data_IF_649665121593
#
_entry.id   IF_649665121593
#
_cell.length_a   1.000
_cell.length_b   1.000
_cell.length_c   1.000
_cell.angle_alpha   90.00
_cell.angle_beta   90.00
_cell.angle_gamma   90.00
#
_symmetry.space_group_name_H-M   'P 1'
#
loop_
_entity.id
_entity.type
_entity.pdbx_description
1 polymer ?
#
# COMPACT_ATOMS: atom_id res chain seq x y z
N UNK A 1 -91.68 -19.69 -36.28
CA UNK A 1 -91.38 -19.11 -34.93
C UNK A 1 -90.86 -20.45 -34.58
N UNK A 2 -89.77 -20.87 -33.66
CA UNK A 2 -88.76 -19.83 -33.45
C UNK A 2 -87.36 -20.56 -32.65
N UNK A 3 -86.33 -20.55 -33.34
CA UNK A 3 -85.38 -21.08 -32.42
C UNK A 3 -84.59 -21.00 -31.64
N UNK A 4 -84.34 -21.58 -30.74
CA UNK A 4 -83.18 -21.31 -29.66
C UNK A 4 -82.31 -23.13 -29.37
N UNK A 5 -80.92 -22.54 -29.93
CA UNK A 5 -79.89 -23.83 -29.26
C UNK A 5 -78.90 -22.86 -28.56
N UNK A 6 -78.20 -23.25 -27.18
CA UNK A 6 -77.29 -23.10 -26.47
C UNK A 6 -76.63 -24.43 -25.83
N UNK A 7 -75.56 -24.66 -26.20
CA UNK A 7 -74.22 -24.28 -26.06
C UNK A 7 -73.92 -24.85 -24.70
N UNK A 8 -73.41 -25.55 -24.81
CA UNK A 8 -71.82 -26.04 -23.94
C UNK A 8 -71.22 -24.74 -23.30
N UNK A 9 -70.87 -25.12 -22.20
CA UNK A 9 -69.52 -23.45 -21.69
C UNK A 9 -69.03 -24.25 -20.68
N UNK A 10 -67.43 -24.99 -21.37
CA UNK A 10 -66.95 -25.69 -20.48
C UNK A 10 -65.56 -24.46 -19.59
N UNK A 11 -66.04 -24.36 -18.28
CA UNK A 11 -65.03 -23.82 -18.17
C UNK A 11 -63.55 -23.94 -17.47
N UNK A 12 -62.97 -24.30 -18.35
CA UNK A 12 -61.30 -24.50 -18.40
C UNK A 12 -60.86 -23.39 -17.38
N UNK A 13 -60.62 -24.06 -15.58
CA UNK A 13 -60.12 -23.07 -14.88
C UNK A 13 -58.28 -23.57 -15.17
N UNK A 14 -58.25 -22.68 -15.83
CA UNK A 14 -56.44 -22.64 -16.10
C UNK A 14 -55.76 -22.17 -14.31
N UNK A 15 -55.48 -22.74 -13.34
CA UNK A 15 -54.43 -22.71 -12.61
C UNK A 15 -53.65 -21.94 -13.04
N UNK A 16 -53.06 -20.65 -13.23
CA UNK A 16 -52.05 -19.99 -13.23
C UNK A 16 -51.17 -20.24 -12.18
N UNK A 17 -50.48 -20.99 -11.65
CA UNK A 17 -49.50 -20.71 -10.49
C UNK A 17 -49.03 -19.68 -10.94
N UNK A 18 -48.94 -18.43 -9.96
CA UNK A 18 -47.59 -17.52 -10.68
C UNK A 18 -46.69 -17.91 -9.52
N UNK A 19 -45.57 -18.65 -9.97
CA UNK A 19 -44.39 -18.47 -8.81
C UNK A 19 -43.80 -17.16 -8.75
N UNK A 20 -43.98 -16.64 -7.58
CA UNK A 20 -43.49 -15.63 -7.01
C UNK A 20 -41.58 -16.00 -7.01
N UNK A 21 -40.54 -15.26 -7.31
CA UNK A 21 -39.36 -15.66 -7.17
C UNK A 21 -39.20 -15.79 -5.85
N UNK A 22 -37.88 -16.24 -5.71
CA UNK A 22 -37.12 -16.75 -4.66
C UNK A 22 -36.81 -15.26 -4.10
N UNK A 23 -36.69 -14.62 -2.84
CA UNK A 23 -35.93 -13.59 -3.06
C UNK A 23 -34.75 -13.43 -1.90
N UNK A 24 -33.31 -13.64 -2.56
CA UNK A 24 -32.02 -13.85 -2.35
C UNK A 24 -31.38 -12.37 -1.28
N UNK A 25 -30.83 -13.06 -0.73
CA UNK A 25 -30.33 -11.38 -0.13
C UNK A 25 -28.89 -12.19 -0.37
N UNK A 26 -27.56 -11.18 -0.39
CA UNK A 26 -25.97 -11.30 -0.16
C UNK A 26 -25.53 -12.00 0.96
N UNK A 27 -24.94 -12.85 0.91
CA UNK A 27 -23.63 -13.73 2.02
C UNK A 27 -23.71 -12.43 2.87
N UNK A 28 -23.61 -12.36 4.13
CA UNK A 28 -22.71 -11.31 5.28
C UNK A 28 -21.17 -11.11 5.14
N UNK A 29 -21.23 -9.98 4.39
CA UNK A 29 -19.73 -9.52 4.48
C UNK A 29 -19.34 -9.10 5.99
N UNK A 30 -17.87 -10.21 6.53
CA UNK A 30 -17.83 -9.80 7.75
C UNK A 30 -16.93 -8.91 8.14
N UNK A 31 -18.01 -7.85 8.57
CA UNK A 31 -17.62 -6.33 9.27
C UNK A 31 -17.16 -6.51 10.38
N UNK A 32 -16.72 -7.93 11.24
CA UNK A 32 -16.18 -7.44 12.45
C UNK A 32 -15.17 -6.85 12.81
N UNK A 33 -14.50 -5.93 12.15
CA UNK A 33 -13.66 -5.02 12.78
C UNK A 33 -13.63 -3.57 12.38
N UNK A 34 -14.82 -3.00 12.35
CA UNK A 34 -14.36 -1.61 12.56
C UNK A 34 -15.46 -0.78 13.61
N UNK A 35 -14.58 -1.06 14.64
CA UNK A 35 -15.22 -0.08 16.13
C UNK A 35 -14.93 1.18 16.05
N UNK A 36 -15.77 2.20 15.58
CA UNK A 36 -15.77 3.63 15.57
C UNK A 36 -16.05 4.26 17.09
N UNK A 37 -14.84 4.69 17.69
CA UNK A 37 -15.13 5.29 18.78
C UNK A 37 -15.52 6.58 18.85
N UNK A 38 -17.35 6.26 19.47
CA UNK A 38 -17.66 7.01 19.50
C UNK A 38 -17.05 8.35 20.46
N UNK A 39 -17.07 9.51 20.04
CA UNK A 39 -16.97 11.29 21.25
C UNK A 39 -17.96 11.26 22.02
N UNK A 40 -17.35 11.74 23.17
CA UNK A 40 -18.99 12.48 24.06
C UNK A 40 -18.05 13.26 25.58
N UNK A 41 -18.83 13.67 25.87
CA UNK A 41 -18.55 14.86 27.21
C UNK A 41 -17.18 15.43 27.82
N UNK A 42 -16.79 16.49 27.13
CA UNK A 42 -16.59 17.83 28.24
C UNK A 42 -17.63 17.70 29.21
N UNK A 43 -17.35 18.40 30.58
CA UNK A 43 -17.65 20.17 30.69
C UNK A 43 -17.08 21.00 31.23
N UNK A 44 -16.15 22.28 30.54
CA UNK A 44 -16.05 23.42 31.23
C UNK A 44 -15.75 23.34 32.75
N UNK A 45 -14.14 24.22 33.14
CA UNK A 45 -14.01 25.52 33.42
C UNK A 45 -12.77 25.50 34.22
N UNK A 46 -12.40 27.18 33.32
CA UNK A 46 -11.45 28.15 34.00
C UNK A 46 -10.08 27.95 34.89
N UNK A 47 -9.62 28.60 34.74
CA UNK A 47 -7.80 28.51 34.89
C UNK A 47 -7.49 28.94 36.56
N UNK A 48 -6.47 28.81 36.77
CA UNK A 48 -5.23 29.52 38.05
C UNK A 48 -3.90 29.85 37.55
N UNK A 49 -3.90 31.13 37.76
CA UNK A 49 -2.30 31.56 37.33
C UNK A 49 -1.38 31.26 38.23
N UNK A 50 0.20 30.95 37.41
CA UNK A 50 0.91 30.79 38.65
C UNK A 50 2.07 31.55 37.43
N UNK A 51 2.55 32.98 37.73
CA UNK A 51 3.77 33.94 36.96
C UNK A 51 5.15 32.83 37.28
N UNK A 52 5.99 32.83 36.67
CA UNK A 52 7.46 32.37 37.57
C UNK A 52 8.32 32.92 36.04
N UNK A 53 9.02 34.14 36.37
CA UNK A 53 9.67 35.45 35.69
C UNK A 53 11.13 34.61 35.56
N UNK A 54 11.97 35.41 34.53
CA UNK A 54 13.29 35.67 34.87
C UNK A 54 14.09 34.52 34.85
N UNK A 55 15.37 34.37 34.14
CA UNK A 55 16.44 35.42 33.08
C UNK A 55 16.82 34.62 32.06
N UNK A 56 17.35 35.42 31.32
CA UNK A 56 18.30 35.17 30.70
C UNK A 56 19.58 35.82 30.36
N UNK A 57 20.73 35.53 30.74
CA UNK A 57 22.37 36.28 30.61
C UNK A 57 23.33 35.33 29.78
N UNK A 58 24.00 36.24 28.73
CA UNK A 58 25.41 35.18 27.94
C UNK A 58 26.17 34.89 28.75
N UNK A 59 27.24 33.86 27.83
CA UNK A 59 28.43 34.01 28.51
C UNK A 59 29.14 34.17 27.00
N UNK A 60 30.08 34.99 26.78
CA UNK A 60 30.74 35.57 25.37
C UNK A 60 32.18 34.82 25.05
N UNK A 61 32.63 34.34 23.81
CA UNK A 61 33.71 34.10 23.28
C UNK A 61 34.98 33.12 24.29
N UNK A 62 34.98 32.53 22.93
CA UNK A 62 36.59 32.87 23.13
C UNK A 62 37.06 32.45 21.74
N UNK A 63 38.17 32.77 21.14
CA UNK A 63 38.68 32.16 19.39
C UNK A 63 39.69 31.37 20.11
N UNK A 64 40.40 30.80 19.05
CA UNK A 64 41.28 29.86 18.57
C UNK A 64 41.76 29.38 17.22
N UNK A 65 42.48 30.63 16.78
CA UNK A 65 42.90 30.53 14.80
C UNK A 65 44.25 29.44 14.94
N UNK A 66 45.05 29.26 13.88
CA UNK A 66 44.83 29.38 12.67
C UNK A 66 45.28 27.69 11.82
N UNK A 67 44.91 27.83 10.95
CA UNK A 67 45.52 26.71 9.45
C UNK A 67 46.21 25.63 9.45
N UNK A 68 46.65 24.69 8.35
CA UNK A 68 47.51 23.50 8.42
C UNK A 68 47.23 22.98 6.78
N UNK A 69 47.26 24.15 5.75
CA UNK A 69 47.31 23.28 4.52
C UNK A 69 48.06 22.70 4.10
N UNK A 70 48.48 21.53 3.65
CA UNK A 70 48.74 20.40 2.85
C UNK A 70 48.45 19.97 1.56
N UNK A 71 49.32 19.73 0.36
CA UNK A 71 48.99 19.54 -0.97
C UNK A 71 50.03 18.65 -1.46
N UNK A 72 50.15 17.38 -1.56
CA UNK A 72 51.09 16.68 -2.45
C UNK A 72 50.56 15.44 -2.64
N UNK A 73 49.83 14.88 -4.18
CA UNK A 73 50.84 14.23 -5.16
C UNK A 73 50.59 12.75 -5.14
N UNK A 74 50.04 12.03 -5.93
CA UNK A 74 50.29 10.84 -6.61
C UNK A 74 51.73 10.39 -7.15
N UNK A 75 51.73 8.82 -6.89
CA UNK A 75 52.39 8.45 -8.78
C UNK A 75 51.43 6.75 -8.44
N UNK A 76 52.07 6.75 -10.07
CA UNK A 76 50.86 5.74 -10.84
C UNK A 76 51.93 4.65 -10.75
N UNK A 77 51.80 3.44 -10.48
CA UNK A 77 51.75 1.99 -10.72
C UNK A 77 51.06 0.95 -11.15
N UNK A 78 51.41 0.45 -12.57
CA UNK A 78 50.56 -0.18 -13.48
C UNK A 78 51.01 -1.67 -13.41
N UNK A 79 50.04 -2.54 -14.43
CA UNK A 79 50.05 -3.99 -14.65
C UNK A 79 49.52 -4.96 -13.78
N UNK A 80 48.39 -5.52 -13.92
CA UNK A 80 48.51 -7.07 -13.47
C UNK A 80 48.81 -8.17 -14.39
N UNK A 81 49.39 -9.10 -14.32
CA UNK A 81 49.56 -10.16 -15.14
C UNK A 81 50.36 -11.59 -14.65
N UNK A 82 49.37 -12.63 -14.94
CA UNK A 82 50.14 -14.19 -14.93
C UNK A 82 50.21 -14.83 -13.54
N UNK A 83 50.33 -16.15 -13.21
CA UNK A 83 49.58 -17.54 -13.57
C UNK A 83 50.01 -18.94 -13.58
N UNK A 84 49.51 -19.98 -13.35
CA UNK A 84 48.68 -20.24 -13.76
C UNK A 84 48.33 -21.89 -13.11
N UNK A 85 46.76 -22.82 -12.94
CA UNK A 85 46.72 -23.86 -12.66
C UNK A 85 45.08 -24.02 -12.72
N UNK A 86 44.17 -24.33 -14.19
CA UNK A 86 44.73 -25.49 -14.93
C UNK A 86 43.74 -26.84 -14.74
N UNK A 87 42.62 -26.75 -15.13
CA UNK A 87 41.59 -28.11 -15.54
C UNK A 87 40.97 -27.91 -16.62
N UNK A 88 41.14 -29.10 -17.76
CA UNK A 88 40.39 -29.42 -18.46
C UNK A 88 38.47 -29.13 -18.70
N UNK A 89 38.39 -28.42 -19.93
CA UNK A 89 38.56 -28.64 -21.18
C UNK A 89 37.45 -30.04 -22.33
N UNK A 90 36.12 -29.57 -22.68
CA UNK A 90 35.89 -30.95 -23.75
C UNK A 90 34.34 -29.96 -24.42
N UNK A 91 34.25 -30.09 -25.35
CA UNK A 91 33.28 -29.78 -26.33
C UNK A 91 32.42 -31.10 -26.60
N UNK A 92 31.31 -31.21 -26.90
CA UNK A 92 30.69 -30.88 -28.44
C UNK A 92 29.23 -30.97 -28.76
N UNK A 93 29.02 -30.15 -29.78
CA UNK A 93 27.69 -30.27 -31.23
C UNK A 93 26.22 -30.94 -31.14
N UNK A 94 25.03 -30.53 -31.44
CA UNK A 94 24.36 -30.69 -31.47
C UNK A 94 23.72 -31.71 -32.47
N UNK A 95 22.67 -32.96 -32.08
CA UNK A 95 22.27 -33.50 -32.59
C UNK A 95 20.76 -33.89 -32.24
N UNK A 96 19.84 -33.63 -33.70
CA UNK A 96 18.17 -34.18 -33.55
C UNK A 96 18.35 -35.25 -33.79
N UNK A 97 17.35 -35.90 -33.17
CA UNK A 97 15.96 -36.93 -33.25
C UNK A 97 15.04 -36.94 -32.34
N UNK A 98 13.95 -37.96 -32.69
CA UNK A 98 12.67 -37.87 -32.75
C UNK A 98 12.07 -38.95 -31.35
N UNK A 99 11.18 -38.50 -31.09
CA UNK A 99 9.98 -39.76 -30.62
C UNK A 99 8.80 -38.62 -29.64
N UNK A 100 7.12 -39.18 -30.19
CA UNK A 100 7.02 -40.59 -30.54
C UNK A 100 5.83 -40.15 -30.62
N UNK A 101 4.53 -40.68 -31.95
CA UNK A 101 3.25 -40.54 -32.25
C UNK A 101 2.85 -41.56 -32.41
N UNK A 102 1.23 -42.57 -31.93
CA UNK A 102 0.69 -43.54 -32.37
C UNK A 102 -0.80 -42.82 -32.04
N UNK A 103 -1.89 -43.75 -32.94
CA UNK A 103 -3.28 -42.86 -33.00
C UNK A 103 -4.21 -43.36 -32.71
N UNK A 104 -5.02 -42.83 -32.89
CA UNK A 104 -6.35 -42.76 -32.79
C UNK A 104 -7.47 -42.18 -34.28
N UNK A 105 -7.94 -42.96 -35.13
CA UNK A 105 -8.46 -42.68 -36.38
C UNK A 105 -9.46 -41.38 -36.67
N UNK A 106 -8.96 -40.85 -38.04
CA UNK A 106 -10.24 -40.22 -38.49
C UNK A 106 -11.62 -40.58 -38.63
N UNK A 107 -12.81 -40.54 -38.21
CA UNK A 107 -13.87 -40.90 -38.76
C UNK A 107 -14.42 -39.57 -39.37
N UNK A 108 -15.35 -39.21 -41.10
CA UNK A 108 -15.13 -38.70 -41.86
C UNK A 108 -16.88 -38.10 -41.66
N UNK A 109 -17.21 -36.88 -42.04
CA UNK A 109 -18.61 -36.00 -42.18
C UNK A 109 -18.75 -35.49 -40.66
N UNK A 110 -19.72 -33.91 -40.80
CA UNK A 110 -19.84 -33.55 -41.71
C UNK A 110 -19.69 -31.87 -41.59
N UNK A 111 -19.76 -31.10 -42.60
CA UNK A 111 -19.47 -29.45 -42.91
C UNK A 111 -20.74 -29.31 -42.57
N UNK A 112 -20.31 -28.54 -41.29
CA UNK A 112 -21.60 -27.60 -40.75
C UNK A 112 -21.37 -25.88 -40.64
N UNK A 113 -21.94 -24.98 -41.09
CA UNK A 113 -21.44 -23.93 -41.18
C UNK A 113 -21.19 -23.30 -39.60
N UNK A 114 -19.37 -23.22 -39.37
CA UNK A 114 -19.64 -22.26 -37.92
C UNK A 114 -19.20 -20.77 -38.69
N UNK A 115 -20.37 -20.39 -38.73
CA UNK A 115 -20.75 -19.27 -38.13
C UNK A 115 -20.07 -18.31 -36.91
N UNK A 116 -19.49 -17.53 -36.96
CA UNK A 116 -18.78 -16.79 -35.92
C UNK A 116 -19.58 -16.35 -35.13
N UNK A 117 -20.54 -16.50 -34.70
CA UNK A 117 -21.18 -15.55 -33.93
C UNK A 117 -20.51 -14.43 -32.78
N UNK A 118 -20.76 -13.49 -33.64
CA UNK A 118 -19.77 -12.30 -32.96
C UNK A 118 -20.71 -11.80 -31.57
N UNK A 119 -19.82 -12.09 -30.43
CA UNK A 119 -20.76 -11.71 -28.87
C UNK A 119 -21.67 -10.03 -29.11
N UNK A 120 -23.09 -10.14 -28.57
CA UNK A 120 -23.59 -9.66 -28.65
C UNK A 120 -23.51 -8.99 -27.27
N UNK A 121 -22.38 -8.62 -26.77
CA UNK A 121 -21.95 -7.66 -25.79
C UNK A 121 -20.61 -7.31 -25.51
N UNK A 122 -19.79 -6.61 -25.13
CA UNK A 122 -18.67 -6.20 -24.38
C UNK A 122 -18.52 -6.68 -23.34
N UNK A 123 -17.39 -7.11 -22.56
CA UNK A 123 -17.47 -7.67 -20.97
C UNK A 123 -16.20 -6.73 -20.14
N UNK A 124 -16.21 -5.50 -19.06
CA UNK A 124 -15.23 -4.95 -18.46
C UNK A 124 -14.86 -5.46 -17.51
N UNK A 125 -13.93 -6.09 -17.41
CA UNK A 125 -13.71 -6.58 -16.04
C UNK A 125 -13.69 -5.16 -14.66
N UNK A 126 -14.02 -5.71 -13.69
CA UNK A 126 -14.56 -4.57 -12.33
C UNK A 126 -14.17 -4.77 -10.91
N UNK A 127 -14.38 -4.14 -9.82
CA UNK A 127 -14.64 -4.57 -8.63
C UNK A 127 -15.45 -3.39 -7.95
N UNK A 128 -16.46 -4.11 -6.89
CA UNK A 128 -17.90 -2.75 -6.05
C UNK A 128 -18.49 -3.86 -5.95
N UNK A 129 -19.60 -2.86 -5.82
CA UNK A 129 -20.96 -3.27 -5.26
C UNK A 129 -21.43 -2.65 -5.73
N UNK A 130 -22.52 -3.36 -6.22
CA UNK A 130 -24.40 -2.85 -6.93
C UNK A 130 -25.03 -3.00 -6.18
N UNK A 131 -25.98 -1.82 -5.73
CA UNK A 131 -26.91 -2.20 -4.51
C UNK A 131 -27.88 -1.96 -5.48
N UNK A 132 -28.81 -3.03 -4.71
CA UNK A 132 -30.21 -3.10 -5.39
C UNK A 132 -30.91 -1.53 -5.02
N UNK A 133 -31.94 -1.33 -5.32
CA UNK A 133 -32.51 -0.04 -5.20
C UNK A 133 -34.00 -0.49 -4.44
N UNK A 134 -34.82 0.39 -3.64
CA UNK A 134 -36.02 -0.30 -2.86
C UNK A 134 -37.01 -1.01 -3.86
N UNK A 135 -36.27 -2.15 -4.48
CA UNK A 135 -37.58 -2.91 -5.39
C UNK A 135 -36.83 -4.15 -5.64
N UNK A 136 -37.53 -5.07 -5.63
CA UNK A 136 -37.00 -6.54 -5.89
C UNK A 136 -36.09 -6.27 -7.35
N UNK A 137 -34.97 -6.73 -7.54
CA UNK A 137 -34.46 -6.78 -8.89
C UNK A 137 -34.17 -8.05 -9.82
N UNK A 138 -34.18 -8.22 -10.77
CA UNK A 138 -34.74 -9.70 -11.52
C UNK A 138 -32.99 -9.69 -12.11
N UNK A 139 -32.96 -11.10 -11.98
CA UNK A 139 -31.90 -11.31 -12.80
C UNK A 139 -31.65 -12.21 -14.05
N UNK A 140 -30.72 -12.15 -14.59
CA UNK A 140 -31.01 -12.52 -16.32
C UNK A 140 -29.19 -13.11 -16.32
N UNK A 141 -29.70 -14.36 -17.04
CA UNK A 141 -28.62 -15.39 -17.30
C UNK A 141 -27.34 -14.81 -18.54
N UNK A 142 -26.26 -15.60 -18.78
CA UNK A 142 -25.30 -14.89 -19.49
C UNK A 142 -25.75 -14.78 -20.75
N UNK A 143 -26.92 -15.33 -21.31
CA UNK A 143 -27.37 -15.22 -22.64
C UNK A 143 -28.72 -14.22 -23.24
N UNK A 144 -29.22 -13.63 -21.64
CA UNK A 144 -29.83 -12.55 -21.62
C UNK A 144 -31.31 -12.70 -21.15
N UNK A 145 -31.63 -14.18 -21.30
CA UNK A 145 -33.16 -14.88 -20.74
C UNK A 145 -32.74 -14.37 -19.17
N UNK A 146 -34.29 -14.32 -18.75
CA UNK A 146 -34.36 -13.90 -17.25
C UNK A 146 -34.47 -15.05 -16.52
N UNK A 147 -34.07 -14.86 -15.07
CA UNK A 147 -34.04 -15.94 -14.31
C UNK A 147 -35.55 -15.41 -14.06
N UNK A 148 -36.77 -16.28 -13.71
CA UNK A 148 -37.71 -16.65 -13.35
C UNK A 148 -37.84 -17.21 -11.75
N UNK A 149 -37.25 -18.15 -11.23
CA UNK A 149 -37.63 -18.67 -9.77
C UNK A 149 -36.69 -17.79 -8.76
N UNK A 150 -35.73 -16.96 -9.30
CA UNK A 150 -35.12 -16.18 -8.35
C UNK A 150 -34.91 -14.90 -8.65
N UNK A 151 -35.03 -13.61 -7.59
CA UNK A 151 -34.65 -11.95 -7.81
C UNK A 151 -34.03 -11.51 -6.46
N UNK A 152 -33.07 -10.25 -6.65
CA UNK A 152 -32.25 -10.14 -5.46
C UNK A 152 -33.39 -9.13 -4.65
N UNK A 153 -33.00 -9.19 -3.61
CA UNK A 153 -33.89 -8.04 -2.54
C UNK A 153 -33.78 -6.95 -2.46
N UNK A 154 -34.56 -5.81 -2.16
CA UNK A 154 -35.10 -4.44 -2.03
C UNK A 154 -33.64 -3.76 -1.28
N UNK A 155 -32.56 -2.83 -1.94
CA UNK A 155 -31.79 -2.12 -0.87
C UNK A 155 -30.62 -3.28 -0.70
N UNK A 156 -30.62 -4.52 -1.17
CA UNK A 156 -29.36 -5.10 -1.18
C UNK A 156 -28.06 -4.77 -1.78
N UNK A 157 -26.84 -4.98 -1.09
CA UNK A 157 -25.26 -5.09 -1.82
C UNK A 157 -25.12 -6.25 -2.72
N UNK A 158 -24.70 -6.47 -3.69
CA UNK A 158 -23.60 -7.38 -4.22
C UNK A 158 -22.39 -7.12 -4.43
N UNK A 159 -21.69 -7.77 -4.26
CA UNK A 159 -20.33 -8.09 -5.09
C UNK A 159 -20.24 -7.83 -6.84
N UNK A 160 -19.45 -7.07 -7.51
CA UNK A 160 -19.56 -7.88 -8.75
C UNK A 160 -18.63 -7.58 -9.40
N UNK A 161 -17.86 -8.59 -10.54
CA UNK A 161 -16.58 -8.22 -11.06
C UNK A 161 -16.64 -8.35 -12.34
N UNK A 162 -17.59 -7.93 -13.55
CA UNK A 162 -18.22 -7.97 -14.43
C UNK A 162 -18.89 -6.87 -14.71
N UNK A 163 -18.89 -6.06 -15.39
CA UNK A 163 -19.86 -4.77 -16.30
C UNK A 163 -19.84 -5.64 -17.73
N UNK A 164 -21.36 -6.29 -17.91
CA UNK A 164 -21.59 -6.08 -19.64
C UNK A 164 -22.74 -4.97 -20.33
N UNK A 165 -21.90 -5.13 -21.00
CA UNK A 165 -22.63 -4.27 -22.22
C UNK A 165 -23.00 -4.38 -23.65
N UNK A 166 -24.60 -4.57 -23.76
CA UNK A 166 -24.89 -4.87 -24.82
C UNK A 166 -24.96 -4.52 -26.43
N UNK A 167 -24.51 -4.46 -27.22
CA UNK A 167 -24.85 -3.46 -28.60
C UNK A 167 -25.89 -2.56 -29.04
N UNK A 168 -27.07 -2.76 -28.06
CA UNK A 168 -28.02 -1.84 -27.85
C UNK A 168 -27.84 -0.83 -26.76
N UNK A 169 -26.89 -0.94 -25.94
CA UNK A 169 -25.98 0.30 -25.08
C UNK A 169 -26.71 -0.98 -23.16
N UNK A 170 -27.52 -1.36 -23.21
CA UNK A 170 -27.65 -2.39 -22.07
C UNK A 170 -26.96 -2.36 -21.35
N UNK A 171 -26.66 -2.10 -19.94
CA UNK A 171 -25.86 -2.30 -19.01
C UNK A 171 -26.25 -3.75 -17.85
N UNK A 172 -25.59 -4.36 -17.57
CA UNK A 172 -25.52 -5.07 -16.64
C UNK A 172 -24.42 -5.64 -15.86
N UNK A 173 -24.73 -5.83 -14.45
CA UNK A 173 -23.39 -6.39 -13.64
C UNK A 173 -23.68 -7.52 -13.04
N UNK A 174 -22.68 -8.29 -12.85
CA UNK A 174 -22.69 -9.73 -12.96
C UNK A 174 -22.14 -10.01 -11.05
N UNK A 175 -23.56 -10.72 -10.68
CA UNK A 175 -23.37 -10.78 -9.11
C UNK A 175 -23.32 -12.74 -8.58
N UNK A 176 -23.24 -13.47 -9.82
CA UNK A 176 -23.42 -14.95 -9.54
C UNK A 176 -22.84 -15.21 -10.41
N UNK A 177 -22.35 -16.81 -10.62
CA UNK A 177 -21.68 -17.24 -11.52
C UNK A 177 -22.93 -17.43 -12.87
N UNK A 178 -22.37 -16.80 -13.81
CA UNK A 178 -23.35 -16.54 -15.21
C UNK A 178 -24.61 -16.14 -14.67
N UNK A 179 -25.03 -15.14 -13.47
CA UNK A 179 -25.87 -14.46 -13.60
C UNK A 179 -25.27 -12.53 -13.59
N UNK A 180 -26.43 -11.79 -14.12
CA UNK A 180 -26.00 -10.38 -13.67
C UNK A 180 -27.54 -9.26 -13.48
N UNK A 181 -27.58 -8.69 -12.75
CA UNK A 181 -28.70 -7.65 -12.38
C UNK A 181 -28.23 -6.27 -14.01
N UNK A 182 -29.42 -5.96 -14.11
CA UNK A 182 -29.46 -5.16 -14.75
C UNK A 182 -29.41 -3.36 -14.19
N UNK A 183 -28.28 -2.81 -14.93
CA UNK A 183 -27.77 -1.61 -14.00
C UNK A 183 -29.66 -0.58 -13.77
N UNK A 184 -30.07 -0.56 -14.36
CA UNK A 184 -31.20 0.54 -13.99
C UNK A 184 -32.09 0.03 -12.48
N UNK A 185 -31.67 -1.23 -12.25
CA UNK A 185 -32.30 -1.49 -10.51
C UNK A 185 -31.85 -1.44 -9.49
N UNK A 186 -30.43 -0.48 -9.92
CA UNK A 186 -29.70 -0.35 -9.02
C UNK A 186 -28.60 0.91 -8.70
N UNK A 187 -27.48 1.19 -8.32
CA UNK A 187 -26.39 1.55 -8.40
C UNK A 187 -24.60 0.87 -8.12
N UNK A 188 -23.79 1.42 -8.92
CA UNK A 188 -22.54 0.60 -8.79
C UNK A 188 -21.59 1.46 -8.14
N UNK A 189 -21.12 1.37 -6.80
CA UNK A 189 -19.90 1.74 -6.15
C UNK A 189 -18.70 0.90 -7.15
N UNK A 190 -17.70 1.90 -7.42
CA UNK A 190 -16.38 1.05 -7.90
C UNK A 190 -15.52 0.94 -6.81
N UNK A 191 -14.81 -0.01 -6.42
CA UNK A 191 -13.88 -0.45 -5.61
C UNK A 191 -12.52 0.60 -6.07
N UNK A 192 -12.39 0.45 -7.14
CA UNK A 192 -11.21 0.88 -7.92
C UNK A 192 -11.48 2.57 -8.24
N UNK A 193 -10.85 3.63 -7.63
CA UNK A 193 -11.29 5.13 -7.69
C UNK A 193 -9.92 5.45 -8.43
N UNK A 194 -10.27 6.68 -9.41
CA UNK A 194 -9.26 7.59 -10.34
C UNK A 194 -8.28 8.24 -8.73
N UNK A 195 -6.84 7.99 -9.60
CA UNK A 195 -6.33 9.21 -8.33
C UNK A 195 -4.66 8.95 -8.84
N UNK A 196 -4.23 10.72 -8.77
CA UNK A 196 -3.28 11.08 -9.62
C UNK A 196 -1.78 10.89 -8.37
N UNK A 197 -0.71 10.82 -8.65
CA UNK A 197 0.63 10.64 -8.03
C UNK A 197 1.44 10.31 -9.04
N UNK A 198 2.81 9.97 -8.17
CA UNK A 198 3.98 8.86 -8.47
C UNK A 198 4.01 8.08 -8.03
N UNK A 199 4.06 6.68 -7.54
CA UNK A 199 4.64 5.97 -7.09
C UNK A 199 6.38 5.90 -7.28
N UNK A 200 7.03 6.25 -6.32
CA UNK A 200 8.47 5.98 -6.22
C UNK A 200 8.53 4.71 -4.97
N UNK A 201 9.96 3.68 -6.10
CA UNK A 201 9.79 2.23 -5.36
C UNK A 201 10.67 2.50 -4.14
N UNK A 202 10.68 2.02 -2.64
CA UNK A 202 11.15 2.38 -1.69
C UNK A 202 11.70 1.46 -0.91
N UNK A 203 12.15 -0.02 -1.44
CA UNK A 203 12.77 -1.07 -1.51
C UNK A 203 14.16 -1.62 -2.06
N UNK A 204 15.03 -2.32 -1.49
CA UNK A 204 16.31 -2.11 -1.86
C UNK A 204 16.83 -3.15 -3.03
N UNK A 205 15.33 -4.17 -3.45
CA UNK A 205 15.70 -5.26 -4.34
C UNK A 205 14.25 -4.74 -5.42
N UNK A 206 14.25 -5.04 -6.75
CA UNK A 206 13.12 -5.54 -7.60
C UNK A 206 11.95 -5.56 -7.02
N UNK A 207 10.96 -5.00 -7.32
CA UNK A 207 9.70 -5.33 -6.93
C UNK A 207 8.54 -5.93 -8.13
N UNK A 208 8.07 -7.05 -7.71
CA UNK A 208 7.25 -7.15 -8.66
C UNK A 208 5.78 -6.87 -9.33
N UNK A 209 5.29 -6.18 -10.39
CA UNK A 209 4.67 -5.76 -10.98
C UNK A 209 2.96 -7.13 -10.96
N UNK A 210 1.73 -6.49 -10.64
CA UNK A 210 0.51 -7.58 -10.47
C UNK A 210 -0.18 -7.23 -11.45
N UNK A 211 -1.19 -8.13 -11.86
CA UNK A 211 -2.52 -7.97 -12.65
C UNK A 211 -3.47 -8.67 -11.16
N UNK A 212 -4.65 -7.54 -10.97
CA UNK A 212 -4.97 -7.53 -10.08
C UNK A 212 -4.19 -7.11 -8.86
N UNK A 213 -5.11 -6.89 -7.48
CA UNK A 213 -4.56 -6.85 -6.31
C UNK A 213 -4.96 -7.79 -4.76
N UNK A 214 -4.29 -7.51 -3.73
CA UNK A 214 -4.66 -8.18 -2.71
C UNK A 214 -4.32 -9.47 -3.08
N UNK A 215 -5.56 -10.48 -2.11
CA UNK A 215 -5.05 -11.83 -2.47
C UNK A 215 -5.61 -12.68 -3.43
N UNK A 216 -5.90 -11.98 -4.37
CA UNK A 216 -5.87 -12.49 -6.13
C UNK A 216 -5.24 -11.84 -7.02
N UNK A 217 -3.84 -11.04 -6.33
CA UNK A 217 -2.95 -10.49 -7.54
C UNK A 217 -1.78 -11.78 -7.91
N UNK A 218 -1.51 -11.54 -9.19
CA UNK A 218 -0.92 -12.73 -10.12
C UNK A 218 0.36 -12.03 -10.77
N UNK A 219 1.54 -12.47 -10.28
CA UNK A 219 2.74 -11.78 -11.19
C UNK A 219 1.94 -11.69 -12.36
N UNK A 220 2.58 -10.40 -12.83
CA UNK A 220 2.75 -9.78 -14.60
C UNK A 220 3.69 -10.73 -15.91
N UNK A 221 4.52 -10.99 -14.72
CA UNK A 221 5.74 -11.69 -15.74
C UNK A 221 7.02 -10.22 -16.28
N UNK A 222 7.04 -9.19 -15.09
CA UNK A 222 7.67 -8.29 -15.24
C UNK A 222 8.39 -7.77 -13.73
N UNK A 223 9.28 -7.12 -13.33
CA UNK A 223 9.78 -6.11 -12.32
C UNK A 223 9.57 -4.88 -12.39
N UNK A 224 10.11 -3.77 -11.37
CA UNK A 224 10.41 -2.27 -11.53
C UNK A 224 11.51 -2.29 -10.23
N UNK A 225 12.56 -1.21 -10.58
CA UNK A 225 13.92 -1.30 -9.98
C UNK A 225 13.83 -0.50 -9.42
N UNK A 226 14.43 -0.42 -7.81
CA UNK A 226 14.63 0.28 -6.51
C UNK A 226 14.76 1.55 -6.86
N UNK A 227 14.36 2.78 -6.27
CA UNK A 227 14.11 4.28 -6.57
C UNK A 227 13.60 4.55 -8.00
N UNK A 228 12.92 3.30 -8.52
CA UNK A 228 12.08 3.68 -9.99
C UNK A 228 10.97 4.67 -9.64
N UNK A 229 10.61 5.61 -10.74
CA UNK A 229 8.78 6.55 -10.29
C UNK A 229 7.93 6.12 -11.63
N UNK A 230 6.80 5.74 -11.00
CA UNK A 230 5.80 5.22 -12.09
C UNK A 230 4.83 6.08 -11.93
N UNK A 231 4.21 6.68 -13.25
CA UNK A 231 2.69 7.44 -12.76
C UNK A 231 1.52 6.47 -12.25
N UNK A 232 0.75 6.97 -11.43
CA UNK A 232 -0.54 6.78 -11.14
C UNK A 232 -1.82 7.30 -11.59
N UNK A 233 -2.81 6.11 -12.55
CA UNK A 233 -4.24 6.65 -12.73
C UNK A 233 -5.14 6.01 -11.99
N UNK A 234 -5.07 4.98 -11.05
CA UNK A 234 -5.96 4.25 -10.46
C UNK A 234 -5.26 3.76 -8.94
N UNK A 235 -6.10 3.87 -7.66
CA UNK A 235 -6.11 3.02 -6.25
C UNK A 235 -6.95 2.50 -5.99
N UNK A 236 -6.88 1.43 -5.40
CA UNK A 236 -7.85 0.64 -4.59
C UNK A 236 -7.73 0.57 -3.32
N UNK A 237 -8.22 0.15 -1.98
CA UNK A 237 -8.28 -0.75 -1.21
C UNK A 237 -8.67 -2.03 -1.04
N UNK A 238 -7.84 -2.92 -0.71
CA UNK A 238 -8.28 -4.43 -0.28
C UNK A 238 -7.28 -4.73 0.41
N UNK A 239 -8.33 -6.01 1.66
CA UNK A 239 -7.48 -6.26 2.90
C UNK A 239 -7.03 -4.95 3.60
N UNK A 240 -6.88 -4.09 3.96
CA UNK A 240 -6.30 -3.02 4.72
C UNK A 240 -4.77 -2.10 4.17
N UNK A 241 -5.05 -2.77 2.91
CA UNK A 241 -3.78 -2.03 1.74
C UNK A 241 -4.01 -1.13 0.61
N UNK A 242 -3.19 -0.32 0.19
CA UNK A 242 -3.75 0.10 -0.49
C UNK A 242 -2.53 -0.37 -1.87
N UNK A 243 -3.63 -0.30 -2.73
CA UNK A 243 -2.88 -1.18 -4.31
C UNK A 243 -2.77 0.13 -5.22
N UNK A 244 -1.68 0.46 -6.26
CA UNK A 244 -1.71 1.38 -7.25
C UNK A 244 -1.39 1.50 -8.33
N UNK A 245 -2.43 1.82 -9.76
CA UNK A 245 -2.73 0.97 -10.59
C UNK A 245 -1.09 1.66 -11.89
N UNK A 246 0.01 1.42 -11.90
CA UNK A 246 0.87 2.03 -12.87
C UNK A 246 0.55 1.79 -14.26
N UNK A 247 -0.34 1.97 -14.97
CA UNK A 247 -0.64 1.23 -16.23
C UNK A 247 -1.01 0.12 -16.78
N UNK A 248 -2.23 -0.12 -17.89
CA UNK A 248 -2.73 -1.36 -18.23
C UNK A 248 -3.29 -2.60 -17.18
N UNK A 249 -4.37 -2.21 -16.67
CA UNK A 249 -4.40 -3.18 -15.24
C UNK A 249 -2.86 -4.11 -14.38
N UNK A 250 -1.96 -3.15 -14.06
CA UNK A 250 -0.99 -3.28 -13.68
C UNK A 250 -0.56 -2.45 -12.58
N UNK A 251 -0.60 -3.19 -11.02
CA UNK A 251 -0.68 -2.85 -9.77
C UNK A 251 0.72 -2.88 -9.06
N UNK A 252 1.13 -2.09 -8.13
CA UNK A 252 2.03 -1.62 -7.07
C UNK A 252 1.78 -2.08 -5.40
N UNK A 253 1.87 -2.63 -5.18
CA UNK A 253 0.90 -2.55 -3.54
C UNK A 253 1.81 -1.44 -2.37
N UNK A 254 0.98 -1.01 -1.88
CA UNK A 254 1.65 0.07 -0.83
C UNK A 254 3.09 -0.05 -0.20
N UNK A 255 2.78 -1.54 0.44
CA UNK A 255 3.99 -2.03 0.89
C UNK A 255 5.88 -1.77 0.85
N UNK A 256 5.20 -2.00 -0.85
CA UNK A 256 6.88 -1.82 -1.81
C UNK A 256 6.65 -0.06 -2.17
N UNK A 257 6.04 0.71 -1.97
CA UNK A 257 6.01 2.39 -2.51
C UNK A 257 5.71 3.33 -1.35
N UNK A 258 6.16 4.84 -1.72
CA UNK A 258 5.48 5.61 -1.46
C UNK A 258 5.23 6.50 -2.24
N UNK A 259 3.91 7.29 -2.01
CA UNK A 259 3.73 8.41 -3.21
C UNK A 259 3.68 9.74 -2.80
N UNK A 260 4.34 10.53 -4.28
CA UNK A 260 4.74 11.72 -4.10
C UNK A 260 3.65 12.43 -5.55
N UNK A 261 4.28 13.71 -5.46
CA UNK A 261 3.08 14.69 -6.71
C UNK A 261 1.88 14.14 -6.18
N UNK A 262 0.89 14.14 -5.21
CA UNK A 262 -0.28 13.73 -4.94
C UNK A 262 -1.13 14.98 -4.03
N UNK A 263 -2.31 15.04 -3.94
CA UNK A 263 -2.93 15.44 -3.29
C UNK A 263 -3.13 15.16 -1.80
N UNK A 264 -2.27 15.84 -0.59
CA UNK A 264 -2.83 15.57 0.88
C UNK A 264 -3.33 16.34 1.28
N UNK A 265 -3.98 16.20 2.68
CA UNK A 265 -4.49 17.26 3.33
C UNK A 265 -3.79 18.42 4.03
N UNK A 266 -4.43 19.50 4.37
CA UNK A 266 -3.72 20.16 5.14
C UNK A 266 -2.91 20.07 6.12
N UNK A 267 -3.58 19.34 7.04
CA UNK A 267 -2.93 18.46 8.11
C UNK A 267 -3.23 17.06 8.76
N UNK A 268 -2.38 16.57 9.22
CA UNK A 268 -2.94 14.90 9.46
C UNK A 268 -1.31 14.10 10.19
N UNK A 269 -1.86 13.59 11.03
CA UNK A 269 -1.54 13.11 12.39
C UNK A 269 -1.93 11.65 13.30
N UNK A 270 -0.55 10.73 13.34
CA UNK A 270 -0.73 9.58 13.30
C UNK A 270 -0.41 9.23 15.29
N UNK A 271 -2.22 9.21 15.92
CA UNK A 271 -1.97 9.45 17.64
C UNK A 271 -1.72 8.03 18.14
N UNK A 272 -1.23 7.95 19.53
CA UNK A 272 -0.78 6.69 19.91
C UNK A 272 0.75 6.17 19.57
N UNK A 273 1.36 7.22 18.87
CA UNK A 273 2.69 6.50 18.80
C UNK A 273 3.41 6.66 20.40
N UNK A 274 3.96 5.74 20.81
CA UNK A 274 4.23 5.56 22.46
C UNK A 274 5.46 6.66 22.49
N UNK A 275 6.08 7.47 23.33
CA UNK A 275 6.94 8.21 23.60
C UNK A 275 8.21 6.93 24.69
N UNK A 276 9.35 7.18 24.10
CA UNK A 276 10.24 5.97 24.78
C UNK A 276 11.78 7.50 24.94
N UNK A 277 12.25 7.52 25.97
CA UNK A 277 13.78 7.76 25.87
C UNK A 277 14.50 6.96 25.86
N UNK A 278 15.94 7.55 25.13
CA UNK A 278 16.85 6.66 24.85
C UNK A 278 17.67 6.37 25.96
N UNK A 279 17.53 7.47 26.94
CA UNK A 279 18.21 7.41 27.91
C UNK A 279 17.40 6.23 29.23
N UNK A 280 18.62 6.12 30.43
CA UNK A 280 20.01 6.00 30.84
C UNK A 280 20.82 5.32 29.69
N UNK A 281 19.99 4.12 29.60
CA UNK A 281 20.87 2.76 28.67
C UNK A 281 21.12 2.93 27.39
N UNK A 282 20.80 4.11 26.47
CA UNK A 282 21.11 4.40 25.11
C UNK A 282 22.00 5.53 24.47
N UNK A 283 22.59 6.24 25.54
CA UNK A 283 23.53 7.67 25.22
C UNK A 283 23.70 7.93 23.90
N UNK A 284 23.63 7.17 23.01
CA UNK A 284 23.96 7.72 21.63
C UNK A 284 22.99 6.44 20.49
N UNK A 285 21.96 5.46 21.67
CA UNK A 285 21.35 5.07 20.54
C UNK A 285 19.69 6.03 20.06
N UNK A 286 19.88 6.88 19.22
CA UNK A 286 18.73 7.54 19.08
C UNK A 286 17.91 6.86 18.21
N UNK A 287 18.32 6.62 17.23
CA UNK A 287 18.12 5.94 16.08
C UNK A 287 16.83 4.62 15.92
N UNK A 288 17.63 3.84 16.81
CA UNK A 288 16.85 2.52 17.51
C UNK A 288 15.84 2.57 18.38
N UNK A 289 15.80 4.02 18.86
CA UNK A 289 14.81 3.79 19.95
C UNK A 289 13.53 4.92 19.17
N UNK A 290 14.36 5.64 18.21
CA UNK A 290 12.85 6.36 17.38
C UNK A 290 12.10 4.80 16.99
N UNK A 291 13.18 4.05 16.03
CA UNK A 291 12.37 2.95 15.34
C UNK A 291 11.74 1.88 16.45
N UNK A 292 11.58 1.94 17.80
CA UNK A 292 11.47 1.39 18.58
C UNK A 292 9.97 2.07 18.95
N UNK A 293 9.92 3.20 18.75
CA UNK A 293 8.60 4.10 18.94
C UNK A 293 7.88 3.50 17.31
N UNK A 294 8.13 3.92 16.26
CA UNK A 294 7.38 3.25 15.25
C UNK A 294 6.75 1.78 15.38
N UNK A 295 7.92 0.76 15.86
CA UNK A 295 7.48 -0.54 15.79
C UNK A 295 6.21 -0.90 16.55
N UNK A 296 6.96 -0.15 18.13
CA UNK A 296 5.72 -0.51 18.83
C UNK A 296 4.11 0.17 18.56
N UNK A 297 4.24 0.94 17.58
CA UNK A 297 3.26 1.58 16.86
C UNK A 297 2.41 0.26 16.37
N UNK A 298 3.15 0.17 15.44
CA UNK A 298 3.07 -1.05 14.23
C UNK A 298 2.58 -2.20 15.08
N UNK A 299 2.32 -2.67 16.05
CA UNK A 299 1.67 -3.82 16.91
C UNK A 299 2.94 -4.69 17.38
N UNK A 300 4.11 -4.40 17.21
CA UNK A 300 5.41 -5.03 17.32
C UNK A 300 5.73 -4.86 18.96
N UNK A 301 5.71 -6.08 19.75
CA UNK A 301 5.80 -6.39 20.91
C UNK A 301 7.62 -6.45 21.21
N UNK A 302 8.48 -5.44 21.25
CA UNK A 302 9.41 -4.83 21.16
C UNK A 302 9.51 -3.74 22.34
N UNK A 303 11.28 -3.86 22.59
CA UNK A 303 11.51 -2.63 23.28
C UNK A 303 13.41 -2.20 23.00
N UNK A 304 13.42 -0.88 22.85
CA UNK A 304 14.64 -0.21 22.57
C UNK A 304 16.30 -1.08 22.94
N UNK A 305 16.02 -1.88 23.65
CA UNK A 305 17.46 -2.96 24.17
C UNK A 305 17.56 -4.23 23.80
N UNK A 306 16.42 -4.67 23.43
CA UNK A 306 16.47 -5.63 22.24
C UNK A 306 16.60 -5.02 21.02
N UNK A 307 16.03 -4.30 20.42
CA UNK A 307 16.79 -3.57 19.19
C UNK A 307 17.83 -3.25 18.94
N UNK A 308 18.42 -2.47 19.77
CA UNK A 308 20.26 -2.01 20.50
C UNK A 308 20.95 -3.20 19.76
N UNK A 309 20.35 -4.50 20.14
CA UNK A 309 21.16 -5.46 20.52
C UNK A 309 21.12 -6.45 19.42
N UNK A 310 19.82 -6.87 18.36
CA UNK A 310 19.60 -7.20 17.05
C UNK A 310 20.11 -6.63 15.83
N UNK A 311 20.11 -4.85 15.87
CA UNK A 311 20.59 -3.98 14.54
C UNK A 311 21.83 -4.68 14.72
N UNK A 312 22.25 -4.66 13.42
CA UNK A 312 23.61 -4.80 12.39
C UNK A 312 24.80 -3.74 12.99
N UNK A 313 25.74 -4.47 12.79
CA UNK A 313 26.74 -3.72 13.21
C UNK A 313 27.88 -3.39 12.08
N UNK A 314 28.87 -2.26 11.86
CA UNK A 314 29.68 -2.24 10.77
C UNK A 314 29.89 -0.60 10.73
N UNK A 315 31.61 -0.26 10.59
CA UNK A 315 32.29 0.72 10.67
C UNK A 315 31.29 1.57 8.75
N UNK A 316 30.57 1.28 8.73
CA UNK A 316 29.69 1.99 7.59
C UNK A 316 28.34 2.19 7.73
N UNK A 317 27.40 3.21 7.81
CA UNK A 317 26.39 3.52 8.54
C UNK A 317 25.36 2.36 7.72
N UNK A 318 25.43 2.73 6.32
CA UNK A 318 24.23 1.94 5.49
C UNK A 318 24.54 0.84 5.40
N UNK A 319 25.75 -0.23 6.38
CA UNK A 319 25.39 -1.94 6.67
C UNK A 319 24.88 -1.76 7.73
N UNK A 320 25.39 -1.05 8.93
CA UNK A 320 25.27 -0.97 10.64
C UNK A 320 25.33 0.15 11.46
N UNK A 321 25.16 -0.18 12.50
CA UNK A 321 25.29 1.03 13.79
C UNK A 321 26.80 1.30 13.60
N UNK A 322 27.46 1.88 14.07
CA UNK A 322 28.95 2.04 14.23
C UNK A 322 28.83 2.71 15.74
N UNK A 323 30.52 1.57 16.25
CA UNK A 323 30.29 1.51 17.81
C UNK A 323 28.90 0.66 18.31
N UNK A 324 29.22 1.59 19.50
CA UNK A 324 27.81 0.85 20.69
C UNK A 324 26.96 2.34 21.31
N UNK A 325 25.90 2.01 21.10
CA UNK A 325 24.94 2.93 21.01
C UNK A 325 24.79 3.17 22.76
N UNK A 326 25.35 2.60 23.84
CA UNK A 326 25.37 2.59 25.18
C UNK A 326 26.58 2.95 25.84
N UNK A 327 27.67 3.38 25.10
CA UNK A 327 29.17 4.11 25.33
C UNK A 327 29.35 5.07 24.48
N UNK A 328 30.43 5.66 24.63
CA UNK A 328 31.41 6.70 23.76
C UNK A 328 31.84 6.24 22.63
N UNK A 329 31.65 5.39 21.96
CA UNK A 329 32.00 5.03 20.37
C UNK A 329 30.95 5.01 19.91
N UNK A 330 29.27 4.53 20.08
CA UNK A 330 28.33 4.93 19.38
C UNK A 330 28.31 6.48 18.33
N UNK A 331 27.95 6.11 17.29
CA UNK A 331 27.81 7.57 16.03
C UNK A 331 26.67 7.37 15.71
N UNK A 332 26.00 6.60 14.44
CA UNK A 332 24.77 6.35 14.25
C UNK A 332 24.63 4.90 13.16
N UNK A 333 23.48 4.60 12.65
CA UNK A 333 22.78 3.90 11.55
C UNK A 333 21.72 4.59 10.75
N UNK A 334 22.17 4.10 9.60
CA UNK A 334 21.52 4.69 7.96
C UNK A 334 20.26 3.69 7.94
N UNK A 335 19.01 4.31 6.89
CA UNK A 335 18.25 3.63 6.76
C UNK A 335 18.11 2.03 6.22
N UNK A 336 19.43 1.74 5.29
CA UNK A 336 19.76 1.10 4.72
C UNK A 336 19.95 -1.04 5.55
N UNK A 337 20.64 -0.40 6.23
CA UNK A 337 21.22 -1.16 7.55
C UNK A 337 19.59 -1.40 8.11
N UNK A 338 18.96 -0.84 8.58
CA UNK A 338 17.37 -1.19 9.02
C UNK A 338 16.47 -1.50 8.51
N UNK A 339 16.28 -1.71 7.01
CA UNK A 339 15.34 -2.63 6.54
C UNK A 339 15.04 -3.71 6.69
N UNK A 340 15.82 -4.66 7.03
CA UNK A 340 15.29 -6.15 7.43
C UNK A 340 15.20 -5.88 8.94
N UNK A 341 15.21 -5.19 9.83
CA UNK A 341 15.02 -5.25 11.21
C UNK A 341 13.85 -4.42 11.49
N UNK A 342 13.24 -3.34 10.81
CA UNK A 342 12.31 -2.97 10.69
C UNK A 342 10.98 -4.05 9.56
N UNK A 343 10.93 -4.67 8.35
CA UNK A 343 10.42 -5.47 7.54
C UNK A 343 10.51 -7.15 8.63
N UNK A 344 11.07 -7.45 9.71
CA UNK A 344 10.99 -8.40 10.62
C UNK A 344 10.26 -8.38 11.60
N UNK A 345 9.88 -6.71 11.66
CA UNK A 345 8.82 -6.59 12.79
C UNK A 345 7.40 -6.03 12.40
N UNK A 346 7.51 -5.24 11.39
CA UNK A 346 6.12 -4.71 11.09
C UNK A 346 5.95 -5.33 9.42
N UNK A 347 6.23 -6.38 8.96
CA UNK A 347 5.99 -7.27 8.11
C UNK A 347 6.46 -6.42 6.33
N UNK A 348 6.79 -5.36 6.49
CA UNK A 348 7.62 -4.56 5.28
C UNK A 348 8.36 -3.52 5.72
N UNK A 349 8.90 -2.70 5.09
CA UNK A 349 9.78 -1.61 5.50
C UNK A 349 9.96 -0.75 4.07
N UNK A 350 10.69 0.72 4.25
CA UNK A 350 10.49 1.68 3.27
C UNK A 350 11.10 2.07 3.75
N UNK A 351 12.59 2.69 2.42
CA UNK A 351 13.63 2.81 2.82
C UNK A 351 13.04 4.77 1.87
N UNK A 352 13.17 5.62 3.04
CA UNK A 352 12.19 6.91 2.47
C UNK A 352 13.37 7.85 1.94
N UNK A 353 14.52 7.67 1.78
CA UNK A 353 16.18 9.01 1.95
C UNK A 353 15.48 9.17 0.55
N UNK A 354 16.12 10.62 0.55
CA UNK A 354 16.21 11.20 -0.90
C UNK A 354 14.74 11.79 -1.65
N UNK A 355 13.45 11.19 -0.62
CA UNK A 355 12.13 11.60 -0.96
C UNK A 355 12.19 12.87 -0.80
N UNK A 356 10.59 13.28 -1.49
CA UNK A 356 10.03 14.63 -0.76
C UNK A 356 9.31 14.52 0.84
N UNK A 357 9.38 16.00 0.71
CA UNK A 357 8.13 15.97 2.12
C UNK A 357 6.61 15.43 2.18
N UNK A 358 5.98 15.03 0.60
CA UNK A 358 4.96 14.03 0.28
C UNK A 358 5.27 12.71 0.67
N UNK A 359 6.34 12.25 0.90
CA UNK A 359 6.80 10.71 1.30
C UNK A 359 6.63 11.00 2.76
N UNK A 360 6.64 11.92 3.68
CA UNK A 360 6.16 11.80 4.96
C UNK A 360 4.96 11.87 5.05
N UNK A 361 4.22 12.87 4.35
CA UNK A 361 2.64 13.38 4.09
C UNK A 361 2.06 11.42 3.55
N UNK A 362 2.49 10.97 2.91
CA UNK A 362 1.84 10.14 2.45
C UNK A 362 1.80 8.78 4.05
N UNK A 363 2.91 8.46 4.33
CA UNK A 363 2.89 7.75 5.16
C UNK A 363 2.14 8.21 6.39
N UNK A 364 2.11 9.24 7.18
CA UNK A 364 1.30 9.97 7.85
C UNK A 364 -0.57 9.65 7.26
N UNK A 365 -0.36 9.64 6.34
CA UNK A 365 -2.06 10.19 5.83
C UNK A 365 -2.59 8.20 5.56
N UNK A 366 -1.46 7.60 5.59
CA UNK A 366 -2.16 6.00 5.58
C UNK A 366 -2.16 5.41 6.92
N UNK A 367 -1.94 6.28 7.90
CA UNK A 367 -1.74 6.17 9.79
C UNK A 367 -0.08 5.80 10.29
N UNK A 368 0.63 5.79 8.87
CA UNK A 368 2.43 4.98 9.67
C UNK A 368 3.14 6.62 10.21
N UNK A 369 4.04 6.20 11.34
CA UNK A 369 4.88 7.01 11.92
C UNK A 369 6.49 6.66 10.99
N UNK A 370 7.16 7.69 10.70
CA UNK A 370 8.23 8.06 9.86
C UNK A 370 9.43 8.23 10.57
N UNK A 371 10.70 7.48 10.79
CA UNK A 371 11.40 8.06 11.43
C UNK A 371 12.38 8.63 10.49
N UNK A 372 13.40 9.93 10.96
CA UNK A 372 13.89 10.79 10.07
C UNK A 372 15.32 11.40 10.68
N UNK A 373 16.07 11.46 10.27
CA UNK A 373 17.70 11.91 10.85
C UNK A 373 17.77 13.32 10.27
N UNK A 374 18.19 14.06 11.38
CA UNK A 374 18.45 15.21 11.34
C UNK A 374 19.68 15.99 12.16
N UNK A 375 20.24 17.34 11.76
CA UNK A 375 21.27 17.72 12.38
C UNK A 375 20.50 18.44 13.30
N UNK A 376 20.66 18.30 14.67
CA UNK A 376 19.80 18.94 15.97
C UNK A 376 20.48 18.75 17.04
N UNK A 377 19.96 19.62 18.02
CA UNK A 377 20.60 19.86 19.69
C UNK A 377 22.25 20.17 19.65
N UNK A 378 22.86 20.58 18.42
CA UNK A 378 24.27 20.13 18.22
C UNK A 378 25.03 19.14 17.98
N UNK A 379 24.10 17.97 17.71
CA UNK A 379 24.50 16.45 17.28
C UNK A 379 24.61 16.07 15.32
N UNK A 380 25.86 16.05 14.87
CA UNK A 380 25.72 15.85 13.44
C UNK A 380 24.47 14.73 12.76
N UNK A 381 24.01 13.86 13.82
CA UNK A 381 22.77 12.91 13.56
C UNK A 381 22.18 12.71 14.72
N UNK A 382 20.60 13.05 14.78
CA UNK A 382 19.60 12.79 15.51
C UNK A 382 18.49 12.36 15.06
N UNK A 383 17.91 11.09 15.25
CA UNK A 383 16.37 10.86 14.94
C UNK A 383 15.14 10.91 16.00
N UNK A 384 14.09 11.69 15.12
CA UNK A 384 12.88 12.16 15.31
C UNK A 384 12.20 10.60 14.66
N UNK A 385 11.11 10.19 15.43
CA UNK A 385 9.61 9.75 15.00
C UNK A 385 8.16 10.99 14.48
N UNK A 386 8.67 11.39 13.36
CA UNK A 386 7.79 12.04 12.68
C UNK A 386 6.10 11.41 12.94
N UNK A 387 4.94 12.33 13.65
CA UNK A 387 3.85 11.29 14.00
C UNK A 387 2.60 12.57 13.24
N UNK A 388 3.43 14.03 12.68
CA UNK A 388 2.38 14.73 12.34
C UNK A 388 2.59 15.67 11.25
N UNK A 389 2.03 16.41 10.73
CA UNK A 389 2.67 17.62 10.13
C UNK A 389 1.41 18.42 10.08
N UNK A 390 1.21 19.80 9.79
CA UNK A 390 0.21 20.72 9.28
C UNK A 390 1.10 21.93 8.49
N UNK A 391 0.34 22.72 8.08
CA UNK A 391 0.62 23.72 7.07
C UNK A 391 1.97 24.42 7.06
N UNK A 392 2.33 24.38 8.88
CA UNK A 392 3.64 25.41 9.26
C UNK A 392 4.47 24.57 10.03
N UNK A 393 4.53 23.41 10.48
CA UNK A 393 5.10 22.38 11.37
C UNK A 393 5.25 20.86 10.92
N UNK A 394 6.52 20.62 11.48
CA UNK A 394 6.12 18.87 12.13
C UNK A 394 6.13 18.28 12.99
N UNK A 395 5.46 17.50 13.44
CA UNK A 395 4.94 17.07 14.82
C UNK A 395 5.94 15.98 14.58
N UNK A 396 6.35 15.15 16.02
CA UNK A 396 7.50 14.31 16.08
C UNK A 396 7.91 13.83 17.40
N UNK A 397 7.92 12.42 18.43
CA UNK A 397 8.42 12.31 19.58
C UNK A 397 10.12 12.37 19.47
N UNK A 398 10.33 13.08 20.66
CA UNK A 398 12.08 13.21 20.58
C UNK A 398 12.72 12.41 22.09
N UNK A 399 13.44 11.36 21.68
CA UNK A 399 13.78 10.28 22.16
C UNK A 399 14.96 10.92 23.56
N UNK A 400 15.56 11.93 22.96
CA UNK A 400 16.61 12.68 23.48
C UNK A 400 15.99 14.09 24.55
N UNK A 401 14.99 14.36 24.11
CA UNK A 401 14.02 15.41 25.45
C UNK A 401 13.01 14.55 25.98
N UNK A 402 12.57 13.29 25.62
CA UNK A 402 11.82 12.33 26.58
C UNK A 402 10.16 13.05 25.86
N UNK A 403 9.86 13.82 24.71
CA UNK A 403 8.75 15.10 24.81
C UNK A 403 8.23 15.19 23.05
N UNK A 404 6.66 14.90 22.78
CA UNK A 404 6.64 15.03 22.20
C UNK A 404 6.53 16.70 21.38
N UNK A 405 6.89 17.15 20.39
CA UNK A 405 7.66 18.13 20.07
C UNK A 405 7.20 18.83 18.44
N UNK A 406 7.07 20.24 18.57
CA UNK A 406 7.12 20.71 16.64
C UNK A 406 8.28 21.69 16.66
N UNK A 407 8.66 21.62 15.08
CA UNK A 407 9.23 22.64 14.79
C UNK A 407 8.85 22.86 13.62
N UNK A 408 9.32 24.49 12.43
CA UNK A 408 8.61 24.67 11.58
C UNK A 408 9.27 23.48 10.32
N UNK A 409 8.16 24.02 9.43
CA UNK A 409 8.59 23.00 8.20
C UNK A 409 9.84 23.23 7.37
N UNK A 410 9.74 24.71 7.35
CA UNK A 410 11.29 25.30 6.60
C UNK A 410 12.15 24.63 7.98
N UNK A 411 12.53 25.07 9.12
CA UNK A 411 13.56 24.30 9.78
C UNK A 411 13.82 22.88 9.97
N UNK A 412 12.49 22.26 9.36
CA UNK A 412 12.63 20.81 9.22
C UNK A 412 13.72 20.58 8.18
N UNK A 413 12.95 20.61 7.23
CA UNK A 413 13.43 20.65 5.83
C UNK A 413 15.47 21.11 5.68
N UNK A 414 15.41 21.93 6.37
CA UNK A 414 17.15 22.36 6.75
C UNK A 414 17.65 21.36 7.13
N UNK A 415 17.35 20.90 8.45
CA UNK A 415 17.69 19.83 9.49
C UNK A 415 18.01 18.96 8.48
N UNK A 416 16.66 18.31 7.96
CA UNK A 416 16.83 17.19 7.53
C UNK A 416 17.54 17.20 5.79
N UNK A 417 17.36 17.95 5.14
CA UNK A 417 18.59 17.97 4.06
C UNK A 417 20.00 18.07 4.03
N UNK A 418 20.41 18.13 5.45
CA UNK A 418 21.55 18.50 5.85
C UNK A 418 22.23 16.55 6.23
N UNK A 419 21.14 15.80 5.70
CA UNK A 419 21.06 14.34 6.21
C UNK A 419 21.08 13.16 4.92
N UNK A 420 20.81 14.35 3.73
CA UNK A 420 20.58 13.54 2.56
C UNK A 420 18.29 13.01 2.70
N UNK A 421 17.87 13.76 3.30
CA UNK A 421 16.55 13.00 3.56
C UNK A 421 16.59 11.98 4.32
N UNK A 422 17.46 11.44 4.97
CA UNK A 422 17.29 9.87 5.49
C UNK A 422 16.30 9.72 6.40
N UNK A 423 15.06 8.94 6.08
CA UNK A 423 14.06 8.33 6.71
C UNK A 423 13.84 6.69 6.57
N UNK A 424 13.17 5.80 7.05
CA UNK A 424 12.65 4.57 7.16
C UNK A 424 11.04 5.15 7.37
N UNK A 425 10.38 4.27 7.14
CA UNK A 425 8.88 3.46 7.51
C UNK A 425 8.58 1.87 7.18
N UNK A 426 7.27 1.64 7.21
CA UNK A 426 6.73 0.39 6.89
C UNK A 426 5.56 0.72 5.53
#
# INVERSE_FOLDING_TARGET
MGIRSKFILAASLGTVFLMTPEIVHADDIDASQTQSVSTTNEPSNEPSNNESTNSATPINNNEIKTEGNVNDQAPSGDNDQNQTVTSQQGQITQTSQNNQSEPITNDTNNSSDVTTQQSQYSDESIDGIFHVNGSTAYLYQGNGQQVDNRALGANTPWMTDIKRTWNDGTIYYRVSTNEFVKETSGYFDNNVKEYSGTASVTYDSDVQLFRGYGKNAVYAGSTVAPNSAWKIDKRVSNGGEYWYEVGNNVWLPQSSVVVNDSTYPAANWVAGVPMISQRPELPNGCEITAVTMMLQYAGANVNKMQLAYEMPRSSNPNYGYMGQPWDNTGVTIFPPALMRLVEKYAGSAKNLTGQGLDAIKYQISIGHPVVTWNTLHGFPYHALTVTGYDSNYIYYNDCWLNQPMQMDINQFLANWNTQDRRAISY
#
